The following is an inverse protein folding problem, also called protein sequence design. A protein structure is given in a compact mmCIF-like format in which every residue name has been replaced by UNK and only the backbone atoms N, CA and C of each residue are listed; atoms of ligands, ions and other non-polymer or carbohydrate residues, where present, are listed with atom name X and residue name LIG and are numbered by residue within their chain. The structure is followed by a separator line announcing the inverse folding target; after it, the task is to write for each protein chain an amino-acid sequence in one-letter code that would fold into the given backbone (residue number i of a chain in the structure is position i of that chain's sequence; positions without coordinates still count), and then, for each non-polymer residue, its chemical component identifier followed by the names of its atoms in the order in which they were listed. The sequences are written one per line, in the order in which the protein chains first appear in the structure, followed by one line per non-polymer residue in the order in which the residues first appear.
data_IF_092284147686
#
_entry.id   IF_092284147686
#
_cell.length_a   1.000
_cell.length_b   1.000
_cell.length_c   1.000
_cell.angle_alpha   90.00
_cell.angle_beta   90.00
_cell.angle_gamma   90.00
#
_symmetry.space_group_name_H-M   'P 1'
#
loop_
_entity.id
_entity.type
_entity.pdbx_description
1 polymer ?
#
# COMPACT_ATOMS: atom_id res chain seq x y z
N UNK A 1 24.71 72.77 17.91
CA UNK A 1 23.90 71.49 18.30
C UNK A 1 22.74 71.04 17.35
N UNK A 2 23.33 69.97 16.54
CA UNK A 2 22.08 69.45 15.51
C UNK A 2 22.56 67.90 15.54
N UNK A 3 23.52 67.76 15.61
CA UNK A 3 24.21 66.12 15.47
C UNK A 3 23.91 65.40 16.54
N UNK A 4 23.79 65.84 17.83
CA UNK A 4 23.67 64.97 19.05
C UNK A 4 22.12 64.66 19.21
N UNK A 5 21.14 65.63 19.03
CA UNK A 5 20.04 65.43 18.93
C UNK A 5 19.08 64.18 17.98
N UNK A 6 19.61 64.13 16.75
CA UNK A 6 19.26 63.25 15.64
C UNK A 6 19.83 62.15 15.98
N UNK A 7 21.42 61.24 16.82
CA UNK A 7 21.54 60.73 17.05
C UNK A 7 20.31 59.46 17.99
N UNK A 8 19.96 60.56 18.95
CA UNK A 8 19.13 59.72 20.07
C UNK A 8 17.91 59.39 19.36
N UNK A 9 17.05 60.67 18.58
CA UNK A 9 16.00 59.97 17.99
C UNK A 9 15.79 58.54 16.73
N UNK A 10 17.07 58.45 16.59
CA UNK A 10 17.31 57.10 15.57
C UNK A 10 17.74 55.84 16.47
N UNK A 11 18.25 55.81 17.85
CA UNK A 11 18.98 55.35 18.81
C UNK A 11 17.26 54.85 19.09
N UNK A 12 16.51 55.88 19.38
CA UNK A 12 15.09 55.50 19.89
C UNK A 12 13.83 54.87 19.31
N UNK A 13 13.88 55.21 17.79
CA UNK A 13 13.22 54.49 17.06
C UNK A 13 13.96 52.80 16.92
N UNK A 14 14.77 52.28 16.82
CA UNK A 14 15.58 51.38 16.84
C UNK A 14 15.70 50.42 17.80
N UNK A 15 15.55 50.79 19.22
CA UNK A 15 14.93 50.37 20.57
C UNK A 15 13.42 49.89 20.36
N UNK A 16 12.65 50.65 19.46
CA UNK A 16 11.19 50.11 19.56
C UNK A 16 10.66 49.27 18.60
N UNK A 17 11.59 49.11 17.22
CA UNK A 17 11.36 48.02 16.32
C UNK A 17 11.93 46.72 16.87
N UNK A 18 12.09 46.09 17.72
CA UNK A 18 12.79 44.95 18.32
C UNK A 18 11.33 43.92 19.04
N UNK A 19 11.19 42.75 18.93
CA UNK A 19 10.04 42.12 19.20
C UNK A 19 8.93 41.68 18.17
N UNK A 20 8.71 42.30 16.93
CA UNK A 20 8.04 41.24 15.91
C UNK A 20 8.51 39.70 16.01
N UNK A 21 7.95 39.31 16.66
CA UNK A 21 7.92 37.66 16.15
C UNK A 21 6.92 37.16 15.80
N UNK A 22 7.50 36.81 14.32
CA UNK A 22 6.40 36.14 13.36
C UNK A 22 6.57 34.87 14.16
N UNK A 23 5.07 34.93 15.04
CA UNK A 23 5.20 33.41 15.45
C UNK A 23 4.15 33.04 14.27
N UNK A 24 5.51 32.23 13.58
CA UNK A 24 4.63 31.04 12.58
C UNK A 24 3.95 30.01 12.93
N UNK A 25 2.15 30.64 12.42
CA UNK A 25 1.79 29.47 13.39
C UNK A 25 1.95 28.19 12.98
N UNK A 26 2.73 27.48 12.97
CA UNK A 26 2.61 25.90 12.68
C UNK A 26 1.52 25.37 13.12
N UNK A 27 0.53 25.24 12.21
CA UNK A 27 -1.26 25.13 12.29
C UNK A 27 -0.71 23.46 12.42
N UNK A 28 -0.36 22.60 13.54
CA UNK A 28 -0.53 21.08 13.45
C UNK A 28 -1.96 21.07 13.33
N UNK A 29 -2.54 20.73 12.41
CA UNK A 29 -3.77 19.92 12.27
C UNK A 29 -3.47 17.96 11.98
N UNK A 30 -4.32 17.52 12.54
CA UNK A 30 -4.49 16.38 12.69
C UNK A 30 -5.24 15.94 10.61
N UNK A 31 -4.89 14.71 10.23
CA UNK A 31 -5.90 14.93 8.69
C UNK A 31 -6.55 13.60 9.14
N UNK A 32 -7.80 13.50 9.61
CA UNK A 32 -8.73 12.27 9.76
C UNK A 32 -9.44 11.45 8.53
N UNK A 33 -8.70 11.05 8.24
CA UNK A 33 -9.23 9.55 7.57
C UNK A 33 -10.49 8.62 7.49
N UNK A 34 -11.72 8.88 7.44
CA UNK A 34 -12.56 8.34 7.52
C UNK A 34 -13.18 7.14 6.57
N UNK A 35 -13.06 6.02 6.36
CA UNK A 35 -13.98 5.29 5.50
C UNK A 35 -13.83 3.87 5.77
N UNK A 36 -14.76 3.07 4.81
CA UNK A 36 -15.12 1.72 4.90
C UNK A 36 -14.53 1.04 3.86
N UNK A 37 -14.11 0.27 3.78
CA UNK A 37 -13.99 -1.08 2.96
C UNK A 37 -15.01 -1.94 2.74
N UNK A 38 -16.58 -1.18 1.67
CA UNK A 38 -17.32 -1.84 1.56
C UNK A 38 -17.73 -3.13 0.69
N UNK A 39 -16.65 -3.12 -0.05
CA UNK A 39 -16.30 -4.19 -1.57
C UNK A 39 -15.97 -5.64 -0.56
N UNK A 40 -16.72 -6.73 -0.39
CA UNK A 40 -16.53 -7.92 0.11
C UNK A 40 -15.09 -8.61 -0.59
N UNK A 41 -14.38 -8.92 0.39
CA UNK A 41 -13.07 -9.73 -0.25
C UNK A 41 -13.75 -11.22 -1.16
N UNK A 42 -13.20 -11.93 -1.89
CA UNK A 42 -12.90 -12.42 -2.84
C UNK A 42 -13.65 -14.12 -1.48
N UNK A 43 -14.08 -14.83 -2.13
CA UNK A 43 -14.28 -15.82 -1.40
C UNK A 43 -13.12 -16.96 -1.84
N UNK A 44 -12.84 -17.71 -1.13
CA UNK A 44 -11.25 -18.67 -1.41
C UNK A 44 -11.33 -20.30 -1.32
N UNK A 45 -11.37 -20.72 -1.80
CA UNK A 45 -11.39 -22.40 -1.79
C UNK A 45 -10.19 -22.97 -2.32
N UNK A 46 -9.26 -23.66 -1.26
CA UNK A 46 -8.18 -24.01 -1.35
C UNK A 46 -8.38 -25.41 -1.81
N UNK A 47 -7.40 -25.98 -2.91
CA UNK A 47 -7.52 -27.39 -2.67
C UNK A 47 -5.47 -28.05 -3.18
N UNK A 48 -5.38 -29.39 -3.27
CA UNK A 48 -4.35 -29.78 -3.17
C UNK A 48 -3.17 -29.67 -4.03
N UNK A 49 -3.53 -28.82 -5.36
CA UNK A 49 -2.66 -28.53 -6.39
C UNK A 49 -3.03 -27.39 -6.68
N UNK A 50 -3.73 -25.99 -5.92
CA UNK A 50 -4.09 -24.89 -6.18
C UNK A 50 -5.58 -24.26 -5.71
N UNK A 51 -5.76 -22.89 -6.14
CA UNK A 51 -7.42 -22.53 -5.42
C UNK A 51 -8.46 -21.71 -6.53
N UNK A 52 -9.11 -21.34 -5.53
CA UNK A 52 -10.26 -20.99 -6.62
C UNK A 52 -10.96 -19.80 -5.54
N UNK A 53 -11.05 -18.67 -6.48
CA UNK A 53 -11.39 -17.15 -6.22
C UNK A 53 -12.78 -16.91 -6.54
N UNK A 54 -14.11 -17.02 -5.49
CA UNK A 54 -15.05 -16.73 -6.15
C UNK A 54 -15.71 -15.55 -5.80
N UNK A 55 -16.80 -15.03 -6.35
CA UNK A 55 -17.14 -13.74 -5.72
C UNK A 55 -16.52 -12.56 -5.67
N UNK A 56 -15.28 -12.46 -6.94
CA UNK A 56 -14.33 -11.05 -6.80
C UNK A 56 -14.97 -10.03 -7.04
N UNK A 57 -14.92 -9.05 -5.78
CA UNK A 57 -15.46 -7.30 -6.27
C UNK A 57 -14.46 -7.23 -7.99
N UNK A 58 -14.71 -6.31 -8.61
CA UNK A 58 -14.01 -6.06 -9.85
C UNK A 58 -12.40 -5.74 -9.79
N UNK A 59 -11.78 -5.22 -9.05
CA UNK A 59 -10.86 -4.56 -8.30
C UNK A 59 -10.39 -5.52 -8.02
N UNK A 60 -10.47 -6.92 -7.48
CA UNK A 60 -9.80 -8.31 -7.40
C UNK A 60 -9.08 -8.77 -8.52
N UNK A 61 -9.99 -8.18 -9.62
CA UNK A 61 -9.95 -9.45 -10.69
C UNK A 61 -8.46 -9.29 -11.69
N UNK A 62 -7.72 -8.43 -11.35
CA UNK A 62 -5.93 -8.52 -11.99
C UNK A 62 -5.37 -8.57 -10.92
N UNK A 63 -5.56 -9.13 -9.30
CA UNK A 63 -4.63 -9.37 -8.24
C UNK A 63 -3.11 -9.84 -8.42
N UNK A 64 -2.05 -9.83 -7.97
CA UNK A 64 -0.65 -9.65 -8.38
C UNK A 64 -0.74 -11.34 -7.47
N UNK A 65 0.08 -12.41 -8.04
CA UNK A 65 0.34 -14.05 -7.10
C UNK A 65 1.13 -13.77 -7.03
N UNK A 66 1.84 -13.66 -6.01
CA UNK A 66 3.05 -14.23 -5.09
C UNK A 66 2.93 -15.64 -4.65
N UNK A 67 3.70 -16.39 -4.95
CA UNK A 67 4.04 -17.90 -4.37
C UNK A 67 5.45 -17.70 -3.20
N UNK A 68 5.37 -18.34 -2.67
CA UNK A 68 6.40 -18.82 -1.70
C UNK A 68 6.80 -20.06 -0.92
N UNK A 69 7.85 -20.74 -1.46
CA UNK A 69 8.19 -22.51 -0.89
C UNK A 69 8.03 -21.97 0.47
N UNK A 70 7.99 -22.87 1.37
CA UNK A 70 7.55 -22.89 3.01
C UNK A 70 8.86 -23.99 3.50
N UNK A 71 8.71 -25.20 2.73
CA UNK A 71 9.56 -26.79 2.97
C UNK A 71 10.70 -26.46 2.07
N UNK A 72 11.89 -27.25 2.43
CA UNK A 72 13.04 -26.88 2.03
C UNK A 72 13.05 -28.30 0.55
N UNK A 73 11.82 -28.57 0.45
CA UNK A 73 11.70 -30.11 -0.24
C UNK A 73 10.50 -29.30 -1.28
N UNK A 74 10.03 -28.35 -1.47
CA UNK A 74 8.76 -27.52 -2.26
C UNK A 74 9.83 -26.85 -3.32
N UNK A 75 9.62 -27.58 -4.54
CA UNK A 75 9.92 -26.97 -5.72
C UNK A 75 9.64 -25.65 -5.90
N UNK A 76 10.36 -24.78 -6.42
CA UNK A 76 10.05 -23.13 -7.81
C UNK A 76 8.48 -23.57 -8.22
N UNK A 77 8.19 -22.88 -7.26
CA UNK A 77 6.49 -22.74 -7.98
C UNK A 77 5.83 -21.64 -8.66
N UNK A 78 4.98 -21.68 -9.75
CA UNK A 78 4.31 -20.20 -10.19
C UNK A 78 2.98 -20.81 -10.40
N UNK A 79 2.21 -19.83 -10.19
CA UNK A 79 0.59 -19.34 -10.13
C UNK A 79 0.19 -19.36 -11.54
N UNK A 80 -0.46 -20.46 -12.37
CA UNK A 80 -0.91 -20.17 -13.56
C UNK A 80 -2.75 -20.19 -13.54
N UNK A 81 -2.99 -19.06 -14.16
CA UNK A 81 -4.70 -18.90 -14.16
C UNK A 81 -5.15 -20.24 -15.25
N UNK A 82 -6.04 -20.89 -14.47
CA UNK A 82 -6.79 -22.18 -15.53
C UNK A 82 -7.90 -21.96 -15.67
N UNK A 83 -8.48 -20.94 -15.70
CA UNK A 83 -9.94 -20.14 -16.23
C UNK A 83 -10.13 -20.84 -17.35
N UNK A 84 -11.67 -21.23 -17.65
CA UNK A 84 -12.21 -21.50 -19.05
C UNK A 84 -13.08 -20.39 -19.53
N UNK A 85 -13.37 -19.06 -19.14
CA UNK A 85 -14.05 -18.45 -19.54
C UNK A 85 -14.22 -17.14 -19.23
N UNK A 86 -15.01 -16.47 -19.79
CA UNK A 86 -15.86 -14.92 -19.05
C UNK A 86 -16.11 -14.74 -18.12
N UNK A 87 -16.08 -15.57 -16.96
CA UNK A 87 -16.51 -15.87 -15.40
C UNK A 87 -15.43 -14.39 -14.38
N UNK A 88 -16.61 -14.17 -13.75
CA UNK A 88 -15.96 -13.12 -12.54
C UNK A 88 -15.35 -14.44 -11.70
N UNK A 89 -14.87 -15.88 -11.65
CA UNK A 89 -14.16 -16.65 -10.55
C UNK A 89 -13.01 -16.46 -11.30
N UNK A 90 -12.34 -16.81 -10.51
CA UNK A 90 -10.51 -16.70 -10.71
C UNK A 90 -10.14 -18.46 -9.95
N UNK A 91 -9.39 -19.09 -11.01
CA UNK A 91 -9.25 -20.73 -10.80
C UNK A 91 -7.44 -20.56 -11.14
N UNK A 92 -6.44 -21.03 -9.99
CA UNK A 92 -5.05 -21.07 -10.27
C UNK A 92 -4.58 -22.41 -9.95
N UNK A 93 -3.65 -22.97 -10.57
CA UNK A 93 -2.84 -23.92 -10.23
C UNK A 93 -1.37 -23.80 -10.35
N UNK A 94 -0.44 -24.32 -9.39
CA UNK A 94 0.31 -24.87 -8.93
C UNK A 94 1.16 -25.11 -9.87
N UNK A 95 2.40 -24.85 -10.59
CA UNK A 95 2.94 -25.55 -11.52
C UNK A 95 4.60 -25.12 -11.11
N UNK A 96 5.41 -26.20 -11.57
CA UNK A 96 6.66 -26.14 -11.90
C UNK A 96 7.27 -25.35 -13.05
N UNK A 97 8.35 -24.86 -12.83
CA UNK A 97 9.16 -24.01 -13.95
C UNK A 97 9.21 -24.18 -15.33
N UNK A 98 8.39 -25.92 -15.27
CA UNK A 98 8.39 -26.59 -16.85
C UNK A 98 6.97 -26.13 -17.11
N UNK A 99 5.96 -26.15 -16.37
CA UNK A 99 4.53 -25.67 -16.20
C UNK A 99 3.59 -27.08 -16.04
N UNK A 100 4.49 -27.95 -15.16
CA UNK A 100 4.00 -29.36 -14.79
C UNK A 100 3.09 -28.77 -13.55
N UNK A 101 2.26 -29.29 -13.35
CA UNK A 101 1.50 -29.35 -11.91
C UNK A 101 2.19 -29.83 -10.84
N UNK A 102 2.20 -29.11 -9.99
CA UNK A 102 2.92 -29.54 -8.68
C UNK A 102 1.41 -30.23 -7.39
N UNK A 103 2.08 -30.92 -7.05
CA UNK A 103 1.05 -31.82 -6.50
C UNK A 103 1.70 -32.44 -4.58
N UNK A 104 2.65 -31.82 -4.39
CA UNK A 104 3.47 -31.74 -3.48
C UNK A 104 3.70 -30.93 -2.49
N UNK A 105 4.62 -30.17 -1.60
CA UNK A 105 5.12 -29.23 -0.86
C UNK A 105 3.76 -28.07 0.02
N UNK A 106 4.62 -27.69 0.70
CA UNK A 106 3.72 -26.47 1.14
C UNK A 106 4.38 -25.03 0.69
N UNK A 107 3.08 -24.71 0.41
CA UNK A 107 3.59 -22.75 -0.10
C UNK A 107 2.93 -21.69 0.35
N UNK A 108 3.24 -21.00 0.77
CA UNK A 108 2.67 -19.10 0.44
C UNK A 108 2.01 -19.07 -0.82
N UNK A 109 0.91 -18.49 -0.54
CA UNK A 109 -0.02 -18.11 -1.91
C UNK A 109 -0.51 -16.39 -1.25
N UNK A 110 0.51 -15.51 -2.02
CA UNK A 110 -0.39 -14.04 -1.63
C UNK A 110 -1.01 -13.80 -2.49
N UNK A 111 -2.13 -13.08 -2.20
CA UNK A 111 -2.92 -12.50 -3.66
C UNK A 111 -2.66 -11.00 -2.91
N UNK A 112 -2.52 -10.14 -3.63
CA UNK A 112 -2.97 -8.67 -3.64
C UNK A 112 -3.57 -8.08 -4.49
N UNK A 113 -4.27 -7.43 -4.16
CA UNK A 113 -5.32 -6.66 -4.73
C UNK A 113 -4.81 -5.19 -5.71
N UNK A 114 -4.90 -4.61 -7.37
CA UNK A 114 -3.96 -3.69 -7.35
C UNK A 114 -4.69 -2.34 -6.88
#
# INVERSE_FOLDING_TARGET
MSGKRFAVSVAMCLALVGQAQAGGVVASGVLQFSGSIVEPSCTTTVGSAGWRMDNCPALARDSVIGIQAVDEQALPAQAVRIDRGHSVDQAYRLVDEHGKPLTQGHYLVVVTSP
#
